data_IF_792279335083
#
_entry.id   IF_792279335083
#
_cell.length_a   1.000
_cell.length_b   1.000
_cell.length_c   1.000
_cell.angle_alpha   90.00
_cell.angle_beta   90.00
_cell.angle_gamma   90.00
#
_symmetry.space_group_name_H-M   'P 1'
#
loop_
_entity.id
_entity.type
_entity.pdbx_description
1 polymer ?
#
# COMPACT_ATOMS: atom_id res chain seq x y z
N UNK A 1 -15.50 -16.29 -4.37
CA UNK A 1 -14.35 -15.92 -4.81
C UNK A 1 -14.67 -16.43 -6.33
N UNK A 2 -14.09 -15.66 -7.52
CA UNK A 2 -13.87 -15.82 -8.66
C UNK A 2 -12.69 -16.53 -9.13
N UNK A 3 -12.48 -17.58 -10.01
CA UNK A 3 -10.78 -17.97 -10.23
C UNK A 3 -9.72 -16.76 -10.42
N UNK A 4 -10.66 -15.61 -11.61
CA UNK A 4 -9.98 -14.46 -11.59
C UNK A 4 -9.84 -13.47 -10.43
N UNK A 5 -10.58 -13.08 -9.77
CA UNK A 5 -10.28 -12.11 -8.62
C UNK A 5 -9.09 -12.90 -7.55
N UNK A 6 -9.14 -14.81 -7.79
CA UNK A 6 -8.01 -15.01 -6.46
C UNK A 6 -6.86 -15.15 -6.87
N UNK A 7 -6.84 -15.36 -9.08
CA UNK A 7 -5.61 -14.52 -9.26
C UNK A 7 -4.91 -13.66 -9.30
N UNK A 8 -5.80 -12.55 -9.53
CA UNK A 8 -5.22 -10.88 -8.93
C UNK A 8 -5.11 -10.81 -7.28
N UNK A 9 -5.51 -11.52 -6.51
CA UNK A 9 -5.35 -11.46 -5.02
C UNK A 9 -3.85 -12.03 -4.54
N UNK A 10 -3.72 -13.01 -5.22
CA UNK A 10 -2.48 -13.57 -5.24
C UNK A 10 -1.16 -12.79 -5.69
N UNK A 11 -1.67 -12.21 -7.40
CA UNK A 11 -0.17 -11.35 -7.94
C UNK A 11 -0.36 -10.13 -6.89
N UNK A 12 -1.30 -9.46 -6.14
CA UNK A 12 -1.24 -8.48 -5.49
C UNK A 12 -0.77 -8.41 -4.47
N UNK A 13 -1.06 -9.44 -3.45
CA UNK A 13 -0.75 -10.14 -2.51
C UNK A 13 1.00 -10.37 -2.25
N UNK A 14 1.57 -10.97 -3.42
CA UNK A 14 3.41 -11.50 -3.58
C UNK A 14 4.05 -9.87 -4.13
N UNK A 15 2.84 -8.85 -4.66
CA UNK A 15 3.71 -7.96 -4.76
C UNK A 15 4.09 -7.23 -3.49
N UNK A 16 3.12 -6.63 -2.72
CA UNK A 16 2.90 -6.06 -1.20
C UNK A 16 4.11 -6.84 -0.27
N UNK A 17 3.80 -7.96 -0.50
CA UNK A 17 5.16 -8.90 0.88
C UNK A 17 6.29 -8.74 0.06
N UNK A 18 6.59 -8.93 -1.04
CA UNK A 18 7.82 -8.36 -1.84
C UNK A 18 8.42 -7.40 -1.64
N UNK A 19 7.62 -5.83 -1.36
CA UNK A 19 7.90 -4.78 -1.43
C UNK A 19 8.02 -4.50 0.03
N UNK A 20 7.41 -5.02 1.17
CA UNK A 20 7.60 -5.16 2.80
C UNK A 20 8.60 -5.52 2.94
N UNK A 21 9.11 -6.28 2.25
CA UNK A 21 10.50 -7.23 3.08
C UNK A 21 11.64 -6.43 2.37
N UNK A 22 11.96 -5.90 1.81
CA UNK A 22 12.64 -5.19 1.29
C UNK A 22 13.48 -3.82 2.60
N UNK A 23 14.58 -3.63 2.94
CA UNK A 23 15.50 -3.29 3.72
C UNK A 23 15.53 -1.98 3.88
N UNK A 24 15.98 -1.33 2.25
CA UNK A 24 16.79 -0.04 2.25
C UNK A 24 16.13 -0.21 0.77
N UNK A 25 15.16 1.02 0.20
CA UNK A 25 15.08 1.46 -0.75
C UNK A 25 15.26 2.83 -1.31
N UNK A 26 16.03 2.91 -1.93
CA UNK A 26 16.61 4.71 -2.70
C UNK A 26 15.32 5.31 -3.29
N UNK A 27 15.31 6.48 -3.36
CA UNK A 27 13.91 7.36 -4.01
C UNK A 27 14.07 6.71 -5.52
N UNK A 28 15.19 7.02 -6.00
CA UNK A 28 14.80 6.35 -7.41
C UNK A 28 14.70 4.75 -7.73
N UNK A 29 14.69 3.44 -6.65
CA UNK A 29 13.75 2.47 -6.49
C UNK A 29 12.23 1.91 -6.20
N UNK A 30 11.93 3.20 -5.47
CA UNK A 30 10.97 3.65 -4.69
C UNK A 30 9.70 3.87 -6.04
N UNK A 31 10.17 5.08 -6.38
CA UNK A 31 9.46 5.70 -7.92
C UNK A 31 9.29 4.40 -9.02
N UNK A 32 10.53 3.63 -9.33
CA UNK A 32 10.42 2.75 -10.12
C UNK A 32 9.58 1.38 -10.34
N UNK A 33 9.69 1.08 -8.28
CA UNK A 33 8.79 0.20 -8.15
C UNK A 33 7.22 0.46 -8.21
N UNK A 34 7.01 1.63 -7.76
CA UNK A 34 5.35 2.33 -7.87
C UNK A 34 4.93 2.87 -9.51
N UNK A 35 6.15 2.99 -10.05
CA UNK A 35 5.36 2.81 -11.74
C UNK A 35 5.25 1.08 -12.14
N UNK A 36 5.76 0.17 -11.21
CA UNK A 36 5.80 -1.30 -12.06
C UNK A 36 4.41 -1.63 -11.25
N UNK A 37 4.34 -1.21 -9.81
CA UNK A 37 2.62 -1.17 -9.28
C UNK A 37 1.76 -0.51 -9.67
N UNK A 38 1.96 0.50 -10.41
CA UNK A 38 0.60 0.90 -11.24
C UNK A 38 0.54 0.60 -12.67
N UNK A 39 1.63 -0.56 -12.63
CA UNK A 39 1.20 -0.91 -14.36
C UNK A 39 -0.44 -2.42 -14.09
N UNK A 40 -0.48 -2.62 -12.81
CA UNK A 40 -1.20 -3.41 -11.87
C UNK A 40 -3.00 -2.73 -12.25
N UNK A 41 -2.66 -1.35 -12.21
CA UNK A 41 -4.36 -0.50 -12.37
C UNK A 41 -5.32 -0.93 -13.09
N UNK A 42 -5.24 -0.93 -14.40
CA UNK A 42 -5.93 -1.57 -15.19
C UNK A 42 -7.09 -3.03 -14.76
N UNK A 43 -6.13 -3.89 -14.23
CA UNK A 43 -6.76 -5.28 -13.79
C UNK A 43 -8.54 -4.54 -12.98
N UNK A 44 -8.54 -3.43 -12.63
CA UNK A 44 -9.92 -3.34 -12.00
C UNK A 44 -10.86 -2.94 -13.09
N UNK A 45 -10.51 -2.54 -14.47
CA UNK A 45 -11.77 -3.05 -15.57
C UNK A 45 -12.37 -4.22 -15.80
N UNK A 46 -11.50 -5.04 -15.23
CA UNK A 46 -12.08 -6.36 -15.27
C UNK A 46 -13.23 -6.19 -14.25
N UNK A 47 -13.15 -6.10 -13.43
CA UNK A 47 -14.43 -6.39 -12.39
C UNK A 47 -15.64 -5.20 -12.51
N UNK A 48 -15.84 -4.17 -13.67
CA UNK A 48 -16.50 -3.32 -13.82
C UNK A 48 -17.90 -4.31 -14.09
N UNK A 49 -18.85 -3.62 -13.41
CA UNK A 49 -20.16 -4.23 -13.91
C UNK A 49 -20.45 -3.65 -15.15
N UNK A 50 -20.84 -4.01 -16.25
CA UNK A 50 -21.38 -3.19 -17.46
C UNK A 50 -23.07 -3.02 -17.42
N UNK A 51 -23.83 -2.70 -16.23
CA UNK A 51 -24.69 -2.21 -16.48
C UNK A 51 -24.81 -0.83 -15.49
N UNK A 52 -24.14 -1.03 -14.34
CA UNK A 52 -23.65 -0.17 -13.42
C UNK A 52 -23.01 0.94 -13.44
N UNK A 53 -21.41 0.79 -14.47
CA UNK A 53 -20.37 1.00 -14.61
C UNK A 53 -19.69 1.31 -13.54
N UNK A 54 -20.00 0.51 -12.49
CA UNK A 54 -19.22 0.57 -10.75
C UNK A 54 -18.19 -0.69 -10.93
N UNK A 55 -17.02 -0.85 -10.32
CA UNK A 55 -16.08 -1.49 -10.59
C UNK A 55 -16.34 -2.57 -8.85
N UNK A 56 -16.75 -3.67 -9.08
CA UNK A 56 -16.71 -4.63 -7.90
C UNK A 56 -15.15 -5.33 -7.44
N UNK A 57 -14.54 -4.21 -8.10
CA UNK A 57 -12.66 -5.46 -7.82
C UNK A 57 -12.80 -5.71 -6.17
N UNK A 58 -12.93 -4.78 -5.01
CA UNK A 58 -12.70 -5.19 -3.28
C UNK A 58 -13.43 -6.15 -3.29
N UNK A 59 -14.34 -6.62 -3.91
CA UNK A 59 -15.70 -7.76 -3.72
C UNK A 59 -14.90 -9.17 -3.84
N UNK A 60 -13.73 -9.30 -4.86
CA UNK A 60 -13.09 -10.36 -5.69
C UNK A 60 -11.62 -10.35 -4.96
N UNK A 61 -10.89 -8.57 -4.88
CA UNK A 61 -9.56 -8.52 -4.59
C UNK A 61 -9.40 -8.09 -3.45
N UNK A 62 -9.28 -8.70 -2.06
CA UNK A 62 -8.94 -7.72 -0.86
C UNK A 62 -7.73 -7.07 -0.53
N UNK A 63 -6.63 -7.48 -1.32
CA UNK A 63 -5.62 -6.82 -1.13
C UNK A 63 -5.40 -5.64 -1.97
N UNK A 64 -6.68 -4.94 -3.08
CA UNK A 64 -6.78 -4.15 -4.32
C UNK A 64 -6.33 -2.73 -3.35
N UNK A 65 -7.22 -2.08 -2.50
CA UNK A 65 -7.00 -0.70 -2.07
C UNK A 65 -4.96 -0.85 -1.21
N UNK A 66 -4.97 -1.61 -0.66
CA UNK A 66 -3.73 -1.91 0.15
C UNK A 66 -2.65 -1.61 -0.71
N UNK A 67 -2.95 -2.28 -2.54
CA UNK A 67 -1.87 -1.78 -3.42
C UNK A 67 -1.89 -0.89 -4.43
N UNK A 68 -3.01 -0.13 -4.11
CA UNK A 68 -2.68 1.27 -4.44
C UNK A 68 -2.59 2.18 -3.89
N UNK A 69 -2.71 1.98 -2.29
CA UNK A 69 -2.14 2.84 -1.51
C UNK A 69 -0.26 2.74 -1.42
N UNK A 70 -0.13 1.13 -1.76
CA UNK A 70 1.36 1.36 -2.07
C UNK A 70 2.02 2.12 -2.60
N UNK A 71 1.65 2.61 -3.83
CA UNK A 71 2.06 3.28 -4.65
C UNK A 71 1.98 5.00 -4.18
N UNK A 72 1.36 5.58 -3.13
CA UNK A 72 1.36 6.70 -2.61
C UNK A 72 2.39 6.86 -1.45
N UNK A 73 2.54 5.34 -0.84
CA UNK A 73 3.88 5.30 0.27
C UNK A 73 5.05 5.67 -0.57
N UNK A 74 5.13 4.68 -1.62
CA UNK A 74 6.47 4.67 -1.90
C UNK A 74 6.71 6.10 -2.96
N UNK A 75 5.62 7.17 -3.19
CA UNK A 75 6.09 8.39 -3.51
C UNK A 75 6.42 9.71 -2.93
N UNK A 76 5.30 8.92 -2.02
CA UNK A 76 4.64 10.27 -0.49
C UNK A 76 6.09 10.62 0.29
N UNK A 77 5.92 11.85 1.08
CA UNK A 77 6.56 12.16 2.03
C UNK A 77 6.28 11.64 2.90
N UNK A 78 7.46 11.36 4.16
CA UNK A 78 6.86 11.28 5.51
C UNK A 78 6.09 12.45 6.37
N UNK A 79 5.22 13.56 5.75
CA UNK A 79 4.05 14.43 6.07
C UNK A 79 2.85 13.67 5.25
N UNK A 80 2.82 13.41 4.40
CA UNK A 80 2.01 12.62 3.46
C UNK A 80 1.37 11.34 4.11
N UNK A 81 2.40 10.48 4.31
CA UNK A 81 2.34 9.48 4.96
C UNK A 81 1.40 9.33 6.14
N UNK A 82 2.04 10.54 6.88
CA UNK A 82 1.55 11.02 8.45
C UNK A 82 0.21 11.47 8.56
N UNK A 83 -0.17 12.34 7.53
CA UNK A 83 -1.79 12.77 6.67
C UNK A 83 -2.18 11.20 6.42
N UNK A 84 -1.98 10.59 5.70
CA UNK A 84 -2.86 9.39 4.96
C UNK A 84 -3.46 8.37 6.45
N UNK A 85 -2.52 8.24 7.52
CA UNK A 85 -2.13 7.44 8.57
C UNK A 85 -3.02 8.12 9.56
N UNK A 86 -2.95 9.33 10.07
CA UNK A 86 -3.73 10.17 11.37
C UNK A 86 -4.71 10.57 10.89
N UNK A 87 -4.70 11.12 9.80
CA UNK A 87 -5.84 12.11 9.41
C UNK A 87 -6.74 11.89 8.59
N UNK A 88 -6.59 11.11 7.39
CA UNK A 88 -7.43 10.73 6.51
C UNK A 88 -7.79 9.05 6.74
N UNK A 89 -7.44 8.77 7.78
CA UNK A 89 -7.61 7.51 7.97
C UNK A 89 -7.85 6.37 6.58
N UNK A 90 -6.67 6.55 6.09
CA UNK A 90 -6.58 6.08 4.54
C UNK A 90 -5.84 4.34 4.52
N UNK A 91 -4.79 4.58 5.69
CA UNK A 91 -4.06 3.53 5.61
C UNK A 91 -4.74 2.50 6.47
N UNK A 92 -5.85 1.65 6.74
CA UNK A 92 -6.43 1.19 7.43
C UNK A 92 -6.47 -0.05 7.16
N UNK A 93 -6.27 -0.17 5.87
CA UNK A 93 -5.32 -2.22 5.79
C UNK A 93 -3.93 -2.68 6.02
N UNK A 94 -3.16 -1.71 6.70
CA UNK A 94 -1.29 -1.81 7.02
C UNK A 94 -2.02 -1.78 8.30
N UNK A 95 -1.45 -3.12 8.81
CA UNK A 95 -0.76 -3.02 10.40
C UNK A 95 0.35 -1.85 10.15
N UNK A 96 0.13 -1.38 11.73
CA UNK A 96 1.42 -0.69 11.87
C UNK A 96 2.89 -1.33 11.82
N UNK A 97 3.00 -2.36 11.68
CA UNK A 97 4.24 -3.32 11.84
C UNK A 97 4.36 -2.89 10.21
N UNK A 98 3.57 -3.37 9.27
CA UNK A 98 3.77 -2.97 7.98
C UNK A 98 4.21 -1.59 7.72
N UNK A 99 3.67 -0.72 8.16
CA UNK A 99 3.71 0.48 8.03
C UNK A 99 5.29 1.02 8.40
N UNK A 100 5.67 0.72 9.91
CA UNK A 100 6.92 0.62 10.59
C UNK A 100 8.00 0.39 9.75
N UNK A 101 7.48 -0.81 8.88
CA UNK A 101 8.89 -1.60 7.98
C UNK A 101 9.33 -0.47 6.96
N UNK A 102 7.91 -0.37 5.81
CA UNK A 102 7.86 0.63 5.10
C UNK A 102 8.94 1.95 4.88
N UNK A 103 8.14 2.49 6.29
CA UNK A 103 8.86 3.82 6.68
C UNK A 103 10.34 3.54 6.73
N UNK A 104 10.95 2.62 7.36
CA UNK A 104 12.38 2.59 8.09
C UNK A 104 13.39 2.05 6.13
N UNK A 105 12.52 1.33 5.57
CA UNK A 105 13.09 1.43 4.01
C UNK A 105 13.00 2.22 2.98
N UNK A 106 12.18 3.37 3.10
CA UNK A 106 12.58 4.71 2.58
C UNK A 106 12.84 5.35 2.92
N UNK A 107 13.02 5.67 4.03
CA UNK A 107 13.17 7.10 4.89
C UNK A 107 14.37 6.53 5.68
N UNK A 108 15.63 7.55 5.73
CA UNK A 108 16.60 7.81 6.16
C UNK A 108 16.78 7.84 7.65
N UNK A 109 17.28 7.86 8.45
CA UNK A 109 17.11 7.82 10.28
C UNK A 109 17.01 9.22 10.51
N UNK A 110 16.01 9.77 10.86
CA UNK A 110 15.92 11.80 11.11
C UNK A 110 15.16 11.49 12.23
N UNK A 111 14.74 12.61 13.24
CA UNK A 111 14.03 13.28 14.39
C UNK A 111 12.42 12.97 13.66
N UNK A 112 12.23 13.54 11.85
CA UNK A 112 10.97 13.31 11.98
C UNK A 112 10.77 11.97 11.10
N UNK A 113 11.14 11.07 10.80
CA UNK A 113 10.82 9.76 10.86
C UNK A 113 10.84 8.91 12.16
N UNK A 114 11.33 9.20 13.50
CA UNK A 114 11.21 8.46 14.55
C UNK A 114 9.60 9.12 14.95
N UNK A 115 9.67 10.40 15.54
CA UNK A 115 7.92 11.42 15.64
C UNK A 115 7.17 9.78 14.83
N UNK A 116 7.12 9.66 13.24
CA UNK A 116 6.03 9.20 12.95
C UNK A 116 6.09 7.37 13.46
N UNK A 117 7.05 6.84 13.29
CA UNK A 117 7.32 5.20 14.11
C UNK A 117 6.64 5.56 15.43
N UNK A 118 6.89 6.16 16.11
CA UNK A 118 5.81 6.24 17.21
C UNK A 118 4.62 6.15 17.27
N UNK A 119 4.10 7.17 16.40
CA UNK A 119 2.63 6.77 16.54
C UNK A 119 2.06 5.15 16.06
N UNK A 120 2.83 4.71 15.18
CA UNK A 120 2.99 3.27 14.96
C UNK A 120 2.93 2.67 15.88
N UNK A 121 3.62 2.75 17.24
CA UNK A 121 3.66 1.74 18.51
C UNK A 121 2.02 2.26 19.18
N UNK A 122 1.68 3.07 19.37
CA UNK A 122 0.90 3.33 20.21
C UNK A 122 -0.39 3.14 19.90
N UNK A 123 -0.69 2.24 18.37
CA UNK A 123 -1.88 1.63 18.38
C UNK A 123 -2.00 0.10 18.50
N UNK A 124 -3.07 0.49 19.60
CA UNK A 124 -3.19 -1.06 20.07
C UNK A 124 -3.28 -2.09 19.42
N UNK A 125 -3.33 -3.13 20.13
CA UNK A 125 -3.46 -4.57 18.71
C UNK A 125 -5.01 -4.45 18.52
N UNK A 126 -5.47 -5.27 17.42
CA UNK A 126 -6.74 -5.17 17.05
C UNK A 126 -6.74 -7.03 16.97
#
# INVERSE_FOLDING_TARGET
MSALGALVEHVLSRVLSEVEDLEDISEKESERIAEAVKLLAPLEDLFVDPRSGQTAVALFVPSWFKCSYLCEILTGSLADIDFLYSEAAALVDYSPRELAKLVRALFADTPKRQKLLEKFVIAPPT
#
